data_IF_346851115389
#
_entry.id   IF_346851115389
#
_cell.length_a   1.000
_cell.length_b   1.000
_cell.length_c   1.000
_cell.angle_alpha   90.00
_cell.angle_beta   90.00
_cell.angle_gamma   90.00
#
_symmetry.space_group_name_H-M   'P 1'
#
loop_
_entity.id
_entity.type
_entity.pdbx_description
1 polymer ?
#
# COMPACT_ATOMS: atom_id res chain seq x y z
N UNK A 1 7.19 35.12 66.04
CA UNK A 1 5.71 35.37 65.55
C UNK A 1 5.40 34.69 64.52
N UNK A 2 4.61 33.39 64.22
CA UNK A 2 4.33 32.85 63.11
C UNK A 2 3.31 33.38 62.03
N UNK A 3 3.94 33.15 60.78
CA UNK A 3 2.63 33.44 59.80
C UNK A 3 2.02 32.23 59.25
N UNK A 4 0.72 32.46 58.76
CA UNK A 4 -0.34 31.08 58.58
C UNK A 4 0.05 30.59 57.04
N UNK A 5 0.62 29.19 56.63
CA UNK A 5 1.10 28.66 55.63
C UNK A 5 -0.37 28.73 54.79
N UNK A 6 -0.32 29.46 53.98
CA UNK A 6 -1.04 29.19 53.00
C UNK A 6 -1.01 27.96 51.87
N UNK A 7 -1.97 26.60 52.70
CA UNK A 7 -2.00 25.43 51.58
C UNK A 7 -3.00 25.85 50.66
N UNK A 8 -2.09 25.46 49.48
CA UNK A 8 -2.71 25.72 48.33
C UNK A 8 -3.68 24.29 47.73
N UNK A 9 -4.77 24.76 48.19
CA UNK A 9 -5.42 23.60 47.16
C UNK A 9 -5.81 23.93 45.90
N UNK A 10 -5.13 22.44 45.72
CA UNK A 10 -5.32 22.01 44.25
C UNK A 10 -6.66 22.32 44.03
N UNK A 11 -7.29 22.32 43.06
CA UNK A 11 -8.90 22.20 42.58
C UNK A 11 -8.77 20.24 41.91
N UNK A 12 -8.58 19.42 42.70
CA UNK A 12 -9.05 18.16 42.25
C UNK A 12 -10.09 17.91 41.58
N UNK A 13 -10.51 18.94 40.85
CA UNK A 13 -12.29 18.82 39.42
C UNK A 13 -11.38 17.95 38.61
N UNK A 14 -10.94 16.39 38.90
CA UNK A 14 -11.38 15.22 38.23
C UNK A 14 -12.60 15.10 37.81
N UNK A 15 -13.50 16.19 37.81
CA UNK A 15 -14.49 15.80 36.36
C UNK A 15 -14.38 14.86 35.85
N UNK A 16 -15.08 14.15 35.66
CA UNK A 16 -15.73 12.89 35.21
C UNK A 16 -15.72 13.61 33.69
N UNK A 17 -14.54 12.97 32.82
CA UNK A 17 -14.54 13.44 31.36
C UNK A 17 -15.73 12.65 30.71
N UNK A 18 -16.71 13.53 30.50
CA UNK A 18 -17.77 12.71 29.50
C UNK A 18 -17.37 11.70 28.91
N UNK A 19 -17.37 10.26 28.59
CA UNK A 19 -16.61 9.84 27.49
C UNK A 19 -17.74 9.62 26.33
N UNK A 20 -18.62 10.26 26.68
CA UNK A 20 -19.39 10.29 25.55
C UNK A 20 -19.15 11.32 24.25
N UNK A 21 -18.33 12.82 24.93
CA UNK A 21 -17.57 13.75 24.50
C UNK A 21 -16.52 13.13 23.81
N UNK A 22 -15.88 12.19 24.27
CA UNK A 22 -14.26 11.69 23.57
C UNK A 22 -15.07 10.81 22.46
N UNK A 23 -15.70 10.29 22.35
CA UNK A 23 -16.56 8.84 21.59
C UNK A 23 -17.31 9.67 20.56
N UNK A 24 -17.92 10.82 20.74
CA UNK A 24 -18.17 11.56 19.47
C UNK A 24 -17.32 12.38 18.78
N UNK A 25 -16.47 13.03 19.40
CA UNK A 25 -14.95 13.76 18.76
C UNK A 25 -14.08 12.86 18.05
N UNK A 26 -14.25 11.34 18.52
CA UNK A 26 -13.73 10.12 17.58
C UNK A 26 -13.89 9.76 16.31
N UNK A 27 -15.51 10.17 16.32
CA UNK A 27 -16.44 9.29 15.66
C UNK A 27 -16.56 10.49 14.40
N UNK A 28 -16.40 11.86 14.77
CA UNK A 28 -16.63 12.97 14.28
C UNK A 28 -14.98 12.92 13.33
N UNK A 29 -13.77 13.02 14.10
CA UNK A 29 -12.60 12.61 13.30
C UNK A 29 -12.25 11.47 12.31
N UNK A 30 -13.30 10.44 12.56
CA UNK A 30 -13.35 9.44 11.51
C UNK A 30 -14.08 9.15 10.49
N UNK A 31 -15.14 10.32 10.20
CA UNK A 31 -16.20 10.45 9.68
C UNK A 31 -15.54 11.98 8.93
N UNK A 32 -14.80 13.03 9.06
CA UNK A 32 -13.90 13.75 8.64
C UNK A 32 -12.66 13.51 7.59
N UNK A 33 -11.70 12.07 8.53
CA UNK A 33 -10.90 11.16 7.26
C UNK A 33 -11.45 10.34 6.47
N UNK A 34 -12.52 9.98 6.66
CA UNK A 34 -13.21 9.06 5.61
C UNK A 34 -13.58 10.15 4.54
N UNK A 35 -14.48 11.20 4.63
CA UNK A 35 -14.47 12.12 3.63
C UNK A 35 -13.65 12.38 2.69
N UNK A 36 -12.38 12.63 3.64
CA UNK A 36 -11.00 13.03 3.34
C UNK A 36 -10.20 12.18 1.88
N UNK A 37 -10.43 10.95 1.96
CA UNK A 37 -10.18 10.00 1.65
C UNK A 37 -10.97 9.70 0.53
N UNK A 38 -12.66 9.71 0.83
CA UNK A 38 -13.61 9.23 -0.69
C UNK A 38 -13.55 10.74 -0.90
N UNK A 39 -13.36 11.88 -0.91
CA UNK A 39 -13.24 13.07 -1.37
C UNK A 39 -12.86 13.47 -3.11
N UNK A 40 -13.64 13.62 -4.12
CA UNK A 40 -13.07 12.95 -5.54
C UNK A 40 -11.71 14.71 -5.29
N UNK A 41 -10.56 14.05 -6.32
CA UNK A 41 -9.86 14.49 -6.05
C UNK A 41 -9.80 15.78 -7.07
N UNK A 42 -9.88 16.84 -6.48
CA UNK A 42 -10.16 18.11 -7.64
C UNK A 42 -9.57 18.10 -8.80
N UNK A 43 -9.57 17.85 -10.22
CA UNK A 43 -9.03 17.64 -11.33
C UNK A 43 -8.14 18.66 -12.12
N UNK A 44 -7.04 18.73 -11.39
CA UNK A 44 -5.73 19.48 -11.93
C UNK A 44 -5.70 18.71 -13.30
N UNK A 45 -6.22 19.33 -14.26
CA UNK A 45 -6.03 18.43 -15.90
C UNK A 45 -5.00 18.87 -16.32
N UNK A 46 -3.93 18.05 -16.01
CA UNK A 46 -2.70 18.04 -17.73
C UNK A 46 -3.27 17.39 -18.75
N UNK A 47 -4.15 17.50 -19.83
CA UNK A 47 -4.80 17.42 -21.39
C UNK A 47 -4.75 15.65 -20.89
N UNK A 48 -5.96 15.17 -21.18
CA UNK A 48 -6.03 13.97 -21.44
C UNK A 48 -5.86 13.27 -22.76
N UNK A 49 -4.17 12.91 -22.52
CA UNK A 49 -3.19 12.15 -23.40
C UNK A 49 -4.48 10.90 -23.23
N UNK A 50 -4.48 9.58 -24.16
CA UNK A 50 -5.30 8.42 -24.28
C UNK A 50 -4.94 7.57 -23.56
N UNK A 51 -5.94 6.62 -23.23
CA UNK A 51 -6.19 5.40 -22.30
C UNK A 51 -4.37 5.26 -21.91
N UNK A 52 -3.96 5.74 -20.95
CA UNK A 52 -2.36 5.39 -20.61
C UNK A 52 -1.99 4.11 -20.41
N UNK A 53 -0.79 3.49 -20.47
CA UNK A 53 -1.00 1.78 -20.16
C UNK A 53 -1.18 1.61 -19.01
N UNK A 54 -1.16 1.77 -17.54
CA UNK A 54 -1.90 1.39 -17.22
C UNK A 54 -3.93 1.04 -16.71
N UNK A 55 -4.30 2.10 -17.78
CA UNK A 55 -5.77 2.13 -18.15
C UNK A 55 -5.93 0.97 -19.16
N UNK A 56 -5.33 0.62 -19.93
CA UNK A 56 -5.20 -0.34 -20.97
C UNK A 56 -5.18 -1.74 -20.45
N UNK A 57 -3.93 -2.04 -19.59
CA UNK A 57 -3.64 -2.90 -18.92
C UNK A 57 -4.95 -2.96 -17.54
N UNK A 58 -5.82 -2.05 -17.10
CA UNK A 58 -6.63 -2.10 -16.08
C UNK A 58 -8.32 -2.80 -16.86
N UNK A 59 -8.26 -2.79 -18.03
CA UNK A 59 -9.35 -2.74 -18.92
C UNK A 59 -8.75 -4.30 -19.31
N UNK A 60 -7.75 -4.98 -19.27
CA UNK A 60 -7.87 -6.60 -19.98
C UNK A 60 -7.81 -7.06 -18.55
N UNK A 61 -7.24 -6.72 -17.33
CA UNK A 61 -7.41 -7.30 -16.06
C UNK A 61 -9.19 -7.59 -15.70
N UNK A 62 -10.09 -6.19 -15.99
CA UNK A 62 -11.41 -6.65 -15.83
C UNK A 62 -11.97 -7.48 -16.74
N UNK A 63 -11.68 -7.75 -18.31
CA UNK A 63 -12.44 -8.34 -19.05
C UNK A 63 -11.82 -10.20 -18.65
N UNK A 64 -10.70 -10.19 -18.43
CA UNK A 64 -10.04 -11.61 -17.67
C UNK A 64 -10.83 -12.27 -16.29
N UNK A 65 -11.15 -11.12 -15.61
CA UNK A 65 -11.72 -11.44 -14.66
C UNK A 65 -13.27 -12.38 -14.77
N UNK A 66 -13.31 -13.63 -14.29
CA UNK A 66 -14.37 -14.75 -14.10
C UNK A 66 -15.01 -14.42 -12.52
N UNK A 67 -15.77 -13.12 -12.32
CA UNK A 67 -16.21 -13.32 -11.66
C UNK A 67 -15.55 -12.57 -10.41
N UNK A 68 -14.85 -12.82 -8.87
CA UNK A 68 -13.40 -12.55 -8.34
C UNK A 68 -12.14 -13.07 -8.59
N UNK A 69 -12.32 -14.37 -9.52
CA UNK A 69 -11.29 -14.78 -9.88
C UNK A 69 -10.57 -15.09 -10.84
N UNK A 70 -9.13 -15.06 -11.00
CA UNK A 70 -8.55 -15.08 -12.00
C UNK A 70 -7.74 -16.35 -12.55
N UNK A 71 -8.01 -17.10 -13.80
CA UNK A 71 -7.27 -18.40 -13.77
C UNK A 71 -5.75 -18.27 -13.81
N UNK A 72 -4.89 -19.46 -13.67
CA UNK A 72 -3.20 -19.16 -13.65
C UNK A 72 -3.02 -18.75 -14.85
N UNK A 73 -3.43 -19.15 -16.18
CA UNK A 73 -3.50 -19.10 -17.50
C UNK A 73 -3.65 -17.54 -17.80
N UNK A 74 -4.74 -17.02 -17.57
CA UNK A 74 -5.30 -15.48 -17.61
C UNK A 74 -4.30 -14.51 -16.89
N UNK A 75 -3.69 -15.03 -15.17
CA UNK A 75 -2.87 -14.44 -14.96
C UNK A 75 -1.18 -14.38 -15.93
N UNK A 76 -0.92 -15.09 -16.00
CA UNK A 76 0.28 -15.53 -17.19
C UNK A 76 0.06 -14.57 -18.19
N UNK A 77 -0.92 -14.20 -18.88
CA UNK A 77 -1.34 -13.93 -20.30
C UNK A 77 -1.17 -12.14 -19.88
N UNK A 78 -2.05 -11.62 -18.52
CA UNK A 78 -1.76 -10.44 -18.27
C UNK A 78 -0.27 -10.11 -17.75
N UNK A 79 0.62 -10.60 -16.96
CA UNK A 79 1.75 -10.45 -16.71
C UNK A 79 2.57 -10.35 -17.75
N UNK A 80 2.12 -11.18 -19.04
CA UNK A 80 2.88 -10.93 -20.22
C UNK A 80 2.36 -9.27 -20.87
N UNK A 81 1.31 -8.93 -20.77
CA UNK A 81 0.36 -7.86 -21.61
C UNK A 81 0.98 -6.74 -20.67
N UNK A 82 1.29 -7.01 -19.34
CA UNK A 82 1.60 -5.72 -18.56
C UNK A 82 3.50 -5.86 -18.81
N UNK A 83 4.28 -6.19 -19.42
CA UNK A 83 5.52 -6.53 -19.92
C UNK A 83 5.83 -5.75 -20.88
N UNK A 84 4.84 -6.11 -21.95
CA UNK A 84 4.61 -5.83 -23.16
C UNK A 84 4.49 -4.13 -23.20
N UNK A 85 3.75 -3.75 -22.40
CA UNK A 85 3.12 -2.41 -22.00
C UNK A 85 3.90 -1.59 -21.28
N UNK A 86 5.20 -1.65 -20.68
CA UNK A 86 6.53 -1.59 -19.90
C UNK A 86 6.31 -1.41 -18.77
N UNK A 87 5.20 -2.31 -17.83
CA UNK A 87 4.93 -1.66 -16.64
C UNK A 87 5.95 -2.92 -15.90
N UNK A 88 6.13 -2.39 -14.61
CA UNK A 88 7.19 -2.97 -13.02
C UNK A 88 5.94 -4.48 -13.29
N UNK A 89 6.44 -5.75 -12.74
CA UNK A 89 6.00 -6.67 -12.12
C UNK A 89 5.19 -6.57 -11.06
N UNK A 90 5.85 -5.56 -10.10
CA UNK A 90 4.97 -5.32 -8.87
C UNK A 90 3.57 -4.40 -9.21
N UNK A 91 3.67 -3.57 -10.11
CA UNK A 91 2.52 -2.63 -10.44
C UNK A 91 1.55 -3.40 -10.97
N UNK A 92 1.96 -4.74 -11.69
CA UNK A 92 1.34 -4.87 -12.58
C UNK A 92 0.01 -6.02 -11.53
N UNK A 93 0.78 -6.98 -10.63
CA UNK A 93 0.61 -7.37 -9.81
C UNK A 93 -0.60 -6.91 -8.75
N UNK A 94 0.02 -5.41 -8.63
CA UNK A 94 -1.01 -4.64 -7.51
C UNK A 94 -2.36 -4.43 -8.77
N UNK A 95 -2.40 -4.45 -9.49
CA UNK A 95 -3.68 -4.03 -10.53
C UNK A 95 -4.00 -4.97 -10.62
N UNK A 96 -3.90 -6.24 -10.16
CA UNK A 96 -4.82 -7.43 -10.45
C UNK A 96 -5.05 -7.67 -8.63
N UNK A 97 -4.35 -7.31 -7.65
CA UNK A 97 -4.96 -7.47 -7.17
C UNK A 97 -6.54 -6.81 -6.52
N UNK A 98 -5.76 -5.42 -6.40
CA UNK A 98 -7.41 -4.29 -6.60
C UNK A 98 -8.35 -4.80 -7.09
N UNK A 99 -8.28 -5.34 -8.43
CA UNK A 99 -9.13 -5.19 -9.02
C UNK A 99 -10.09 -6.91 -8.56
N UNK A 100 -9.28 -7.51 -8.41
CA UNK A 100 -10.14 -8.71 -7.44
C UNK A 100 -10.31 -8.36 -6.24
N UNK A 101 -10.09 -8.03 -5.52
CA UNK A 101 -10.28 -7.04 -4.29
C UNK A 101 -11.77 -6.69 -4.45
N UNK A 102 -12.13 -5.70 -5.50
CA UNK A 102 -12.79 -4.99 -5.62
C UNK A 102 -14.33 -6.21 -6.36
N UNK A 103 -13.52 -7.03 -7.23
CA UNK A 103 -14.59 -7.52 -7.37
C UNK A 103 -15.30 -8.75 -6.74
N UNK A 104 -14.60 -9.06 -5.60
CA UNK A 104 -14.84 -9.74 -4.55
C UNK A 104 -16.14 -9.18 -3.27
N UNK A 105 -15.55 -7.48 -3.46
CA UNK A 105 -16.86 -6.45 -2.69
C UNK A 105 -17.96 -6.19 -3.48
N UNK A 106 -18.04 -6.99 -5.10
CA UNK A 106 -18.96 -6.30 -5.76
C UNK A 106 -19.23 -5.02 -5.95
N UNK A 107 -17.61 -3.90 -6.16
CA UNK A 107 -17.65 -2.70 -6.49
C UNK A 107 -17.50 -2.82 -8.11
N UNK A 108 -17.56 -1.54 -8.37
CA UNK A 108 -17.29 -1.05 -9.71
C UNK A 108 -15.92 -1.60 -9.83
N UNK A 109 -15.08 -1.41 -11.43
CA UNK A 109 -14.21 -1.37 -11.56
C UNK A 109 -13.56 0.23 -11.38
N UNK A 110 -12.30 0.21 -11.21
CA UNK A 110 -11.40 1.30 -11.37
C UNK A 110 -11.71 2.36 -12.50
N UNK A 111 -12.08 3.11 -12.43
CA UNK A 111 -11.92 3.96 -14.04
C UNK A 111 -10.89 5.21 -14.07
N UNK A 112 -9.96 5.36 -12.87
CA UNK A 112 -9.18 6.28 -13.05
C UNK A 112 -7.77 5.41 -11.76
N UNK A 113 -6.57 5.24 -12.61
CA UNK A 113 -5.23 4.96 -12.45
C UNK A 113 -5.48 4.98 -10.79
N UNK A 114 -5.27 4.11 -10.09
CA UNK A 114 -4.90 4.28 -8.56
C UNK A 114 -3.47 4.19 -8.16
N UNK A 115 -2.52 4.04 -9.54
CA UNK A 115 -1.24 4.65 -8.87
C UNK A 115 -0.68 5.66 -9.45
N UNK A 116 -1.56 6.78 -9.51
CA UNK A 116 -1.34 7.80 -10.42
C UNK A 116 -1.61 9.27 -9.23
N UNK A 117 -1.33 8.87 -7.37
CA UNK A 117 -1.16 9.59 -6.53
C UNK A 117 -0.17 10.30 -6.68
N UNK A 118 -0.14 11.90 -7.28
CA UNK A 118 0.88 12.92 -7.33
C UNK A 118 0.84 12.89 -6.00
N UNK A 119 1.89 12.50 -5.01
CA UNK A 119 1.90 12.47 -3.33
C UNK A 119 1.83 14.04 -2.94
N UNK A 120 0.60 14.26 -1.98
CA UNK A 120 0.18 15.99 -1.74
C UNK A 120 1.51 16.30 -1.24
N UNK A 121 2.15 17.15 -1.94
CA UNK A 121 3.46 18.16 -1.32
C UNK A 121 3.88 18.16 0.30
N UNK A 122 2.90 17.88 0.93
CA UNK A 122 2.62 17.26 2.69
C UNK A 122 3.65 16.68 3.24
N UNK A 123 4.62 16.10 2.94
CA UNK A 123 5.38 15.14 3.18
C UNK A 123 6.87 14.88 3.05
N UNK A 124 8.01 16.38 3.15
CA UNK A 124 8.91 16.05 3.10
C UNK A 124 9.34 15.53 4.57
N UNK A 125 9.34 14.17 4.94
CA UNK A 125 9.64 13.51 5.59
C UNK A 125 11.06 13.04 5.83
N UNK A 126 12.05 13.55 6.47
CA UNK A 126 13.31 13.72 6.68
C UNK A 126 13.43 12.00 6.46
N UNK A 127 14.38 12.58 5.30
CA UNK A 127 15.10 11.01 4.59
C UNK A 127 15.82 11.05 5.74
N UNK A 128 15.74 9.80 6.04
CA UNK A 128 17.02 9.21 7.37
C UNK A 128 17.89 8.92 6.03
N UNK A 129 19.04 10.21 6.13
CA UNK A 129 20.47 9.81 5.43
C UNK A 129 20.81 8.82 6.63
N UNK A 130 21.37 7.56 5.74
CA UNK A 130 22.08 6.71 6.90
C UNK A 130 20.95 4.82 6.69
N UNK A 131 21.55 4.45 5.94
CA UNK A 131 21.15 3.02 5.93
C UNK A 131 22.81 2.38 5.40
N UNK A 132 23.74 2.01 6.27
CA UNK A 132 24.94 1.31 5.49
C UNK A 132 24.36 0.16 4.57
N UNK A 133 24.89 0.90 3.37
CA UNK A 133 25.13 -0.23 2.56
C UNK A 133 25.81 -1.62 3.03
N UNK A 134 24.78 -2.85 3.14
CA UNK A 134 25.51 -4.54 3.06
C UNK A 134 25.28 -4.84 2.20
N UNK A 135 26.25 -4.60 1.06
CA UNK A 135 26.48 -5.61 0.04
C UNK A 135 27.37 -6.74 1.13
N UNK A 136 27.27 -7.86 0.43
CA UNK A 136 27.65 -9.48 0.74
C UNK A 136 27.09 -10.27 1.64
N UNK A 137 26.12 -10.97 1.49
CA UNK A 137 26.02 -11.63 1.49
C UNK A 137 24.92 -12.57 1.30
N UNK A 138 25.15 -12.80 -0.50
CA UNK A 138 24.61 -13.45 -1.40
C UNK A 138 25.04 -14.61 -2.31
N UNK A 139 26.22 -14.68 -1.72
CA UNK A 139 27.42 -15.94 -2.08
C UNK A 139 27.60 -16.74 -1.55
N UNK A 140 27.32 -17.23 -0.80
CA UNK A 140 27.50 -18.37 0.37
C UNK A 140 26.05 -19.54 0.03
N UNK A 141 24.97 -19.69 -0.60
CA UNK A 141 24.55 -20.38 -1.09
C UNK A 141 24.82 -20.83 -2.69
N UNK A 142 25.56 -20.44 -3.65
CA UNK A 142 25.77 -20.99 -4.88
C UNK A 142 27.00 -22.10 -4.47
N UNK A 143 28.08 -21.90 -3.91
CA UNK A 143 29.06 -23.04 -3.30
C UNK A 143 28.15 -23.94 -2.61
N UNK A 144 27.72 -24.61 -1.91
CA UNK A 144 26.53 -25.19 -1.16
C UNK A 144 26.08 -26.56 -2.09
N UNK A 145 25.55 -25.83 -3.04
CA UNK A 145 24.91 -26.94 -4.42
C UNK A 145 25.64 -27.63 -5.37
N UNK A 146 27.03 -26.60 -5.23
CA UNK A 146 28.23 -27.50 -6.29
C UNK A 146 28.69 -28.65 -5.37
N UNK A 147 29.02 -27.97 -3.97
CA UNK A 147 29.97 -29.50 -3.61
C UNK A 147 29.12 -30.54 -2.99
N UNK A 148 27.89 -30.93 -2.95
CA UNK A 148 26.66 -31.51 -2.62
C UNK A 148 26.47 -32.54 -4.11
N UNK A 149 26.73 -31.76 -5.57
CA UNK A 149 26.44 -32.42 -6.31
C UNK A 149 27.71 -33.42 -6.81
N UNK A 150 28.80 -32.95 -6.67
CA UNK A 150 30.06 -33.34 -6.63
C UNK A 150 30.57 -34.60 -6.14
N UNK A 151 29.58 -34.78 -4.62
CA UNK A 151 29.82 -35.94 -3.90
C UNK A 151 29.13 -36.75 -4.56
N UNK A 152 27.39 -36.48 -4.72
CA UNK A 152 26.15 -37.85 -5.11
C UNK A 152 27.15 -38.52 -6.44
N UNK A 153 28.05 -37.54 -7.40
CA UNK A 153 28.60 -38.29 -8.40
C UNK A 153 29.91 -39.13 -8.22
N UNK A 154 30.66 -38.36 -7.45
CA UNK A 154 31.98 -39.50 -6.75
C UNK A 154 31.62 -41.00 -6.36
N UNK A 155 30.28 -40.41 -5.44
CA UNK A 155 29.56 -41.83 -4.88
C UNK A 155 29.01 -42.91 -5.65
N UNK A 156 28.84 -42.52 -7.17
CA UNK A 156 28.60 -43.16 -8.11
C UNK A 156 29.44 -44.00 -9.03
N UNK A 157 30.44 -43.82 -9.04
CA UNK A 157 31.85 -43.63 -9.36
C UNK A 157 32.92 -45.30 -8.95
#
# INVERSE_FOLDING_TARGET
MTGPSTHSMMPTETLERDGGQVIERALELLKNRRALIHAPACPSARPAEGIGRRGRFQRAVTQSLQGSLLSVEARRELMSHANELGMRPFEATLMIAMAQDRARHGLAPLETDPLKHEPPESRRRPVPTGRPSRSHMSTAICTGVFLASTLIVLMWL
#
